data_IF_311200404888
#
_entry.id   IF_311200404888
#
_cell.length_a   1.000
_cell.length_b   1.000
_cell.length_c   1.000
_cell.angle_alpha   90.00
_cell.angle_beta   90.00
_cell.angle_gamma   90.00
#
_symmetry.space_group_name_H-M   'P 1'
#
loop_
_entity.id
_entity.type
_entity.pdbx_description
1 polymer ?
#
# COMPACT_ATOMS: atom_id res chain seq x y z
N UNK A 1 21.79 5.44 -33.22
CA UNK A 1 22.35 5.86 -32.12
C UNK A 1 21.67 7.28 -31.51
N UNK A 2 20.72 6.95 -30.80
CA UNK A 2 19.80 7.71 -30.30
C UNK A 2 20.13 8.85 -29.74
N UNK A 3 19.71 10.17 -29.84
CA UNK A 3 20.51 10.93 -28.81
C UNK A 3 20.22 10.95 -27.44
N UNK A 4 21.55 10.59 -26.35
CA UNK A 4 21.01 10.22 -25.00
C UNK A 4 20.80 11.90 -24.33
N UNK A 5 19.06 11.83 -24.34
CA UNK A 5 18.43 12.81 -23.20
C UNK A 5 19.48 12.77 -22.07
N UNK A 6 19.94 13.54 -21.86
CA UNK A 6 20.31 14.00 -20.13
C UNK A 6 19.11 14.18 -18.96
N UNK A 7 17.90 14.48 -19.78
CA UNK A 7 16.93 14.63 -18.72
C UNK A 7 15.76 14.05 -18.98
N UNK A 8 15.26 13.60 -17.55
CA UNK A 8 13.70 12.64 -17.90
C UNK A 8 12.63 12.97 -18.51
N UNK A 9 11.92 12.30 -19.19
CA UNK A 9 10.68 12.48 -19.77
C UNK A 9 9.38 13.28 -18.61
N UNK A 10 9.09 14.34 -19.48
CA UNK A 10 8.05 15.34 -18.60
C UNK A 10 7.19 14.02 -17.94
N UNK A 11 6.72 13.00 -18.29
CA UNK A 11 5.68 11.96 -18.22
C UNK A 11 6.29 11.59 -16.63
N UNK A 12 7.60 11.38 -16.40
CA UNK A 12 7.96 10.91 -14.82
C UNK A 12 7.37 12.12 -13.82
N UNK A 13 7.74 13.24 -13.97
CA UNK A 13 7.23 14.43 -12.95
C UNK A 13 5.53 14.45 -13.04
N UNK A 14 5.06 14.14 -14.07
CA UNK A 14 3.11 14.05 -13.83
C UNK A 14 2.92 12.53 -13.09
N UNK A 15 3.73 11.51 -13.43
CA UNK A 15 3.17 10.43 -12.83
C UNK A 15 3.81 10.98 -11.56
N UNK A 16 4.72 11.76 -11.11
CA UNK A 16 5.76 11.50 -9.47
C UNK A 16 3.94 12.51 -9.05
N UNK A 17 3.44 13.46 -9.60
CA UNK A 17 2.60 14.65 -8.78
C UNK A 17 1.31 13.79 -8.87
N UNK A 18 1.32 13.01 -9.57
CA UNK A 18 -0.18 11.94 -10.20
C UNK A 18 -0.20 10.87 -8.36
N UNK A 19 0.70 10.55 -8.30
CA UNK A 19 1.45 9.31 -7.27
C UNK A 19 1.35 9.94 -5.90
N UNK A 20 2.52 10.96 -6.17
CA UNK A 20 2.71 11.84 -4.53
C UNK A 20 1.18 12.35 -3.94
N UNK A 21 -0.12 13.08 -4.73
CA UNK A 21 -1.12 13.05 -4.27
C UNK A 21 -1.93 12.14 -3.83
N UNK A 22 -2.24 11.08 -4.73
CA UNK A 22 -2.81 10.36 -4.23
C UNK A 22 -1.87 9.64 -2.92
N UNK A 23 -0.73 9.23 -3.16
CA UNK A 23 -0.42 8.96 -1.58
C UNK A 23 -0.43 10.25 -0.66
N UNK A 24 -0.44 11.36 -0.51
CA UNK A 24 -1.11 11.83 0.37
C UNK A 24 -2.32 12.06 0.63
N UNK A 25 -3.71 11.53 0.11
CA UNK A 25 -4.96 11.19 0.34
C UNK A 25 -4.74 10.12 1.08
N UNK A 26 -4.30 8.90 0.82
CA UNK A 26 -4.02 7.58 1.29
C UNK A 26 -3.67 8.05 2.50
N UNK A 27 -2.66 8.29 2.81
CA UNK A 27 -1.83 8.39 3.98
C UNK A 27 -2.27 9.03 5.20
N UNK A 28 -3.27 10.67 4.76
CA UNK A 28 -3.39 11.45 5.31
C UNK A 28 -4.96 10.86 6.17
N UNK A 29 -5.63 10.41 5.19
CA UNK A 29 -6.84 9.28 5.91
C UNK A 29 -6.54 8.11 7.09
N UNK A 30 -5.79 7.70 6.24
CA UNK A 30 -5.60 6.79 7.32
C UNK A 30 -4.63 7.02 8.99
N UNK A 31 -3.93 7.94 8.77
CA UNK A 31 -3.45 8.62 9.47
C UNK A 31 -4.03 9.00 11.14
N UNK A 32 -5.21 9.48 10.79
CA UNK A 32 -6.37 9.97 11.94
C UNK A 32 -7.36 8.44 11.37
N UNK A 33 -7.60 7.31 10.54
CA UNK A 33 -8.98 6.86 10.54
C UNK A 33 -9.31 5.91 12.11
N UNK A 34 -7.96 5.59 12.72
CA UNK A 34 -8.09 4.59 13.71
C UNK A 34 -8.75 5.61 14.70
N UNK A 35 -8.27 6.44 14.79
CA UNK A 35 -8.62 7.60 16.29
C UNK A 35 -9.83 8.09 16.10
N UNK A 36 -10.36 7.97 14.90
CA UNK A 36 -12.14 8.36 14.32
C UNK A 36 -12.77 7.32 14.47
N UNK A 37 -12.41 5.77 14.71
CA UNK A 37 -13.05 4.81 14.85
C UNK A 37 -13.27 4.59 16.57
N UNK A 38 -12.57 5.10 17.32
CA UNK A 38 -12.32 4.84 18.62
C UNK A 38 -12.89 6.33 19.35
N UNK A 39 -12.85 7.70 18.53
CA UNK A 39 -12.86 8.46 19.53
C UNK A 39 -13.87 9.69 19.11
N UNK A 40 -14.56 9.05 17.22
CA UNK A 40 -15.45 9.54 17.23
C UNK A 40 -16.86 8.83 17.39
N UNK A 41 -16.45 7.47 16.56
CA UNK A 41 -17.52 6.18 16.69
C UNK A 41 -17.46 5.47 17.89
N UNK A 42 -16.86 5.88 18.86
CA UNK A 42 -16.76 4.75 20.17
C UNK A 42 -17.01 3.42 19.92
N UNK A 43 -15.80 2.82 18.75
CA UNK A 43 -15.62 1.77 18.68
C UNK A 43 -14.89 1.33 19.61
N UNK A 44 -14.86 -0.10 20.02
CA UNK A 44 -13.89 -0.40 20.97
C UNK A 44 -12.35 -0.93 19.98
N UNK A 45 -11.65 -0.75 20.71
CA UNK A 45 -9.96 -0.71 20.02
C UNK A 45 -9.97 -2.47 19.04
N UNK A 46 -10.02 -3.51 19.89
CA UNK A 46 -10.18 -4.32 19.20
C UNK A 46 -10.75 -4.43 17.67
N UNK A 47 -12.43 -3.98 17.69
CA UNK A 47 -12.54 -3.92 16.70
C UNK A 47 -12.30 -3.12 15.58
N UNK A 48 -12.17 -1.53 15.66
CA UNK A 48 -11.23 -0.68 15.21
C UNK A 48 -10.33 -1.36 14.54
N UNK A 49 -9.33 -2.42 15.64
CA UNK A 49 -8.06 -2.98 15.23
C UNK A 49 -8.15 -3.94 13.60
N UNK A 50 -9.67 -4.78 13.90
CA UNK A 50 -10.02 -5.60 12.90
C UNK A 50 -10.48 -5.26 11.49
N UNK A 51 -11.11 -4.05 11.54
CA UNK A 51 -11.56 -2.89 10.47
C UNK A 51 -10.46 -2.54 10.18
N UNK A 52 -9.54 -1.81 10.58
CA UNK A 52 -7.76 -1.63 9.90
C UNK A 52 -7.39 -2.51 9.38
N UNK A 53 -7.59 -3.75 9.70
CA UNK A 53 -6.02 -5.02 9.52
C UNK A 53 -6.93 -5.39 8.06
N UNK A 54 -8.39 -5.38 8.18
CA UNK A 54 -9.33 -5.71 6.60
C UNK A 54 -9.22 -4.88 5.81
N UNK A 55 -9.12 -3.58 6.00
CA UNK A 55 -9.15 -2.40 5.12
C UNK A 55 -7.81 -2.65 4.59
N UNK A 56 -6.52 -2.75 5.49
CA UNK A 56 -5.12 -2.75 4.92
C UNK A 56 -5.19 -3.77 3.89
N UNK A 57 -5.54 -4.99 4.59
CA UNK A 57 -5.36 -6.32 3.68
C UNK A 57 -5.52 -6.18 2.25
N UNK A 58 -6.95 -5.75 2.30
CA UNK A 58 -7.95 -5.72 0.98
C UNK A 58 -7.07 -4.33 0.24
N UNK A 59 -6.98 -3.32 0.82
CA UNK A 59 -5.80 -2.20 -0.10
C UNK A 59 -4.50 -3.63 -0.80
N UNK A 60 -3.82 -4.07 0.07
CA UNK A 60 -2.93 -4.70 -0.80
C UNK A 60 -3.33 -6.01 -1.62
N UNK A 61 -4.16 -6.50 -1.65
CA UNK A 61 -4.71 -7.90 -2.57
C UNK A 61 -5.63 -7.09 -3.31
N UNK A 62 -5.91 -6.05 -3.78
CA UNK A 62 -7.16 -5.41 -4.56
C UNK A 62 -5.82 -5.51 -6.08
N UNK A 63 -5.10 -4.66 -5.91
CA UNK A 63 -4.08 -4.34 -6.63
C UNK A 63 -3.47 -5.63 -7.95
N UNK A 64 -3.47 -6.66 -7.14
CA UNK A 64 -3.18 -8.04 -8.06
C UNK A 64 -4.89 -8.41 -9.43
N UNK A 65 -5.70 -8.11 -8.76
CA UNK A 65 -7.40 -7.86 -9.65
C UNK A 65 -6.85 -6.59 -10.63
N UNK A 66 -6.89 -5.36 -10.12
CA UNK A 66 -6.80 -4.02 -10.78
C UNK A 66 -5.36 -4.17 -11.78
N UNK A 67 -4.69 -4.92 -11.90
CA UNK A 67 -3.26 -5.28 -12.67
C UNK A 67 -4.15 -6.02 -14.05
N UNK A 68 -4.41 -7.22 -13.52
CA UNK A 68 -5.07 -8.14 -14.29
C UNK A 68 -5.92 -7.42 -15.19
N UNK A 69 -6.86 -6.62 -14.67
CA UNK A 69 -8.01 -6.11 -15.75
C UNK A 69 -7.60 -4.87 -16.23
N UNK A 70 -6.55 -4.53 -15.82
CA UNK A 70 -5.92 -3.61 -16.92
C UNK A 70 -5.02 -4.13 -18.19
N UNK A 71 -4.45 -5.07 -17.75
CA UNK A 71 -3.70 -5.56 -18.55
C UNK A 71 -4.44 -6.56 -20.02
N UNK A 72 -5.85 -6.90 -19.88
CA UNK A 72 -6.89 -7.80 -20.15
C UNK A 72 -7.74 -6.86 -20.92
N UNK A 73 -8.44 -5.80 -20.58
CA UNK A 73 -9.58 -5.53 -20.65
C UNK A 73 -9.59 -3.67 -20.84
N UNK A 74 -9.23 -3.32 -19.74
CA UNK A 74 -9.40 -1.72 -19.36
C UNK A 74 -8.64 -0.75 -20.36
N UNK A 75 -6.85 -1.49 -20.11
CA UNK A 75 -6.07 -0.62 -20.41
C UNK A 75 -5.55 -0.02 -18.62
N UNK A 76 -4.24 0.46 -18.96
CA UNK A 76 -3.92 1.20 -18.04
C UNK A 76 -3.88 2.72 -17.58
N UNK A 77 -4.66 3.22 -18.51
CA UNK A 77 -4.91 4.77 -18.21
C UNK A 77 -6.39 4.81 -17.53
N UNK A 78 -7.17 3.79 -18.34
CA UNK A 78 -8.65 3.73 -17.74
C UNK A 78 -9.11 3.25 -16.65
N UNK A 79 -7.77 2.25 -16.03
CA UNK A 79 -7.61 1.45 -14.80
C UNK A 79 -7.65 2.62 -14.07
N UNK A 80 -6.57 3.78 -14.01
CA UNK A 80 -6.30 4.96 -13.46
C UNK A 80 -7.49 5.63 -13.08
N UNK A 81 -7.89 6.00 -14.28
CA UNK A 81 -9.44 7.12 -13.85
C UNK A 81 -9.89 6.87 -13.22
N UNK A 82 -10.62 5.49 -13.28
CA UNK A 82 -11.94 4.40 -12.65
C UNK A 82 -11.08 4.42 -11.23
N UNK A 83 -10.40 4.23 -10.77
CA UNK A 83 -9.27 3.83 -9.31
C UNK A 83 -9.21 5.06 -8.54
N UNK A 84 -8.86 6.15 -9.27
CA UNK A 84 -8.62 7.35 -8.92
C UNK A 84 -10.58 8.01 -8.59
N UNK A 85 -11.41 7.73 -9.50
CA UNK A 85 -12.71 8.43 -9.41
C UNK A 85 -13.43 7.60 -7.87
N UNK A 86 -12.94 6.31 -7.86
CA UNK A 86 -13.73 5.45 -6.58
C UNK A 86 -13.26 5.80 -5.53
N UNK A 87 -11.69 5.81 -5.78
CA UNK A 87 -11.04 6.83 -4.03
C UNK A 87 -11.91 8.33 -3.86
N UNK A 88 -11.69 8.88 -4.94
CA UNK A 88 -12.45 10.57 -4.70
C UNK A 88 -14.18 9.92 -3.65
N UNK A 89 -15.13 9.09 -4.59
CA UNK A 89 -16.25 9.10 -3.82
C UNK A 89 -15.35 8.05 -2.34
N UNK A 90 -14.63 7.25 -2.42
CA UNK A 90 -14.54 6.95 -0.94
C UNK A 90 -13.81 7.70 -0.05
N UNK A 91 -12.88 8.66 -0.39
CA UNK A 91 -12.61 9.51 0.22
C UNK A 91 -13.73 10.63 0.96
N UNK A 92 -14.91 11.17 0.38
CA UNK A 92 -15.94 11.85 0.53
C UNK A 92 -17.01 10.88 0.95
N UNK A 93 -17.39 10.03 0.94
CA UNK A 93 -18.01 8.95 1.81
C UNK A 93 -17.52 8.82 3.09
N UNK A 94 -15.48 8.59 3.54
CA UNK A 94 -15.51 9.24 4.85
C UNK A 94 -15.49 10.23 5.39
N UNK A 95 -15.67 11.62 4.75
CA UNK A 95 -15.70 12.81 5.56
C UNK A 95 -16.97 13.25 5.80
N UNK A 96 -17.97 12.60 4.80
CA UNK A 96 -19.69 12.29 5.32
C UNK A 96 -19.94 11.52 6.17
N UNK A 97 -18.85 10.41 6.26
CA UNK A 97 -19.10 9.65 7.64
C UNK A 97 -18.52 10.30 8.90
N UNK A 98 -17.47 11.28 9.08
CA UNK A 98 -17.18 11.74 10.10
C UNK A 98 -18.19 13.25 9.92
N UNK A 99 -18.41 13.71 9.22
CA UNK A 99 -19.66 14.59 9.46
C UNK A 99 -21.18 13.93 9.94
N UNK A 100 -21.30 13.19 9.92
CA UNK A 100 -22.74 12.83 10.73
C UNK A 100 -22.40 11.77 12.02
N UNK A 101 -21.39 11.70 12.73
CA UNK A 101 -20.55 10.80 13.35
C UNK A 101 -21.69 10.36 14.15
N UNK A 102 -22.11 11.48 15.14
CA UNK A 102 -23.21 11.53 16.10
C UNK A 102 -24.65 10.57 15.70
N UNK A 103 -24.53 10.41 14.36
CA UNK A 103 -25.44 9.25 13.78
C UNK A 103 -24.72 7.68 13.60
N UNK A 104 -24.24 7.14 14.50
CA UNK A 104 -23.28 6.13 14.61
C UNK A 104 -23.44 5.16 13.89
N UNK A 105 -24.71 4.77 13.21
CA UNK A 105 -25.11 3.58 12.19
C UNK A 105 -25.15 4.48 10.59
N UNK A 106 -25.71 5.82 10.47
CA UNK A 106 -25.39 5.99 9.21
C UNK A 106 -23.71 6.59 8.95
N UNK A 107 -22.95 6.48 10.15
CA UNK A 107 -21.55 7.30 9.41
C UNK A 107 -21.11 5.43 9.34
N UNK A 108 -21.07 4.66 10.06
CA UNK A 108 -20.56 3.26 9.85
C UNK A 108 -20.61 2.78 8.50
N UNK A 109 -22.45 2.68 8.19
CA UNK A 109 -22.38 2.97 6.52
C UNK A 109 -21.48 3.59 5.70
N UNK A 110 -21.39 5.15 5.90
CA UNK A 110 -20.85 5.50 5.21
C UNK A 110 -19.52 5.15 4.83
N UNK A 111 -18.54 5.08 6.40
CA UNK A 111 -17.29 4.31 5.97
C UNK A 111 -17.11 3.50 5.52
N UNK A 112 -18.04 2.21 5.68
CA UNK A 112 -17.59 1.13 5.05
C UNK A 112 -18.02 0.95 3.27
N UNK A 113 -18.75 2.13 3.21
CA UNK A 113 -18.53 2.50 1.32
C UNK A 113 -17.32 2.94 1.03
N UNK A 114 -17.04 4.52 2.05
CA UNK A 114 -15.98 4.77 2.04
C UNK A 114 -14.43 3.85 1.68
N UNK A 115 -14.34 3.09 3.00
CA UNK A 115 -13.49 2.06 2.69
C UNK A 115 -13.72 0.88 1.18
N UNK A 116 -14.59 0.60 0.78
CA UNK A 116 -14.81 0.51 -0.02
C UNK A 116 -14.80 0.27 -1.57
N UNK A 117 -14.76 1.94 -1.43
CA UNK A 117 -14.50 2.32 -2.82
C UNK A 117 -12.86 3.08 -2.73
N UNK A 118 -12.06 3.12 -1.47
CA UNK A 118 -10.78 3.49 -1.39
C UNK A 118 -9.65 1.94 -1.92
N UNK A 119 -10.60 0.74 -1.42
CA UNK A 119 -9.57 -0.65 -1.80
C UNK A 119 -9.56 -0.62 -3.44
N UNK A 120 -10.98 -0.57 -3.90
CA UNK A 120 -11.01 -1.15 -5.27
C UNK A 120 -10.11 -0.05 -6.23
N UNK A 121 -10.39 1.02 -5.57
CA UNK A 121 -10.12 2.66 -6.31
C UNK A 121 -8.12 2.59 -6.21
N UNK A 122 -7.70 2.10 -5.20
CA UNK A 122 -5.96 1.75 -5.27
C UNK A 122 -5.51 0.38 -6.18
N UNK A 123 -6.65 -0.22 -5.83
CA UNK A 123 -6.55 -1.71 -6.19
C UNK A 123 -6.31 -1.37 -8.15
N UNK A 124 -7.81 -0.30 -8.94
CA UNK A 124 -6.85 -0.12 -10.54
C UNK A 124 -6.16 1.22 -10.22
N UNK A 125 -5.85 1.96 -9.41
CA UNK A 125 -4.37 3.07 -9.82
C UNK A 125 -3.36 2.40 -9.47
N UNK A 126 -3.00 2.22 -8.00
CA UNK A 126 -1.95 1.89 -7.70
C UNK A 126 -1.24 0.86 -9.01
N UNK A 127 -1.22 0.02 -8.96
CA UNK A 127 -0.37 -1.20 -10.08
C UNK A 127 -0.42 -0.63 -11.14
N UNK A 128 -1.27 0.41 -12.03
CA UNK A 128 -1.42 0.22 -13.25
C UNK A 128 -0.09 1.70 -13.32
N UNK A 129 -0.74 2.84 -12.37
CA UNK A 129 0.48 4.06 -12.22
C UNK A 129 2.25 3.68 -12.39
N UNK A 130 2.08 2.78 -11.85
CA UNK A 130 3.51 2.09 -11.65
C UNK A 130 4.11 1.89 -12.75
N UNK A 131 3.36 1.06 -13.10
CA UNK A 131 3.61 0.25 -14.38
C UNK A 131 3.94 1.31 -15.58
N UNK A 132 3.52 2.65 -15.66
CA UNK A 132 3.26 3.34 -16.57
C UNK A 132 5.13 3.56 -16.53
N UNK A 133 5.72 4.20 -15.65
CA UNK A 133 7.44 4.45 -15.18
C UNK A 133 7.55 3.71 -16.54
N UNK A 134 7.86 2.36 -16.05
CA UNK A 134 8.56 1.43 -17.31
C UNK A 134 8.60 1.96 -18.38
N UNK A 135 7.44 1.82 -19.24
CA UNK A 135 6.94 2.26 -20.70
C UNK A 135 7.47 3.88 -21.06
N UNK A 136 7.79 5.11 -20.14
CA UNK A 136 8.38 6.21 -20.67
C UNK A 136 9.93 6.07 -21.20
N UNK A 137 10.45 4.66 -20.85
CA UNK A 137 11.87 4.29 -21.45
C UNK A 137 12.14 3.32 -22.55
N UNK A 138 13.04 3.57 -22.86
CA UNK A 138 13.42 2.20 -23.99
C UNK A 138 14.07 1.11 -23.61
N UNK A 139 13.53 -0.05 -23.91
CA UNK A 139 14.64 -0.92 -23.32
C UNK A 139 16.40 -1.03 -23.06
N UNK A 140 16.73 -1.18 -22.01
CA UNK A 140 18.03 -1.02 -21.56
C UNK A 140 18.23 0.45 -21.25
N UNK A 141 17.60 1.53 -21.04
CA UNK A 141 17.78 3.12 -20.45
C UNK A 141 18.01 2.82 -19.60
N UNK A 142 19.49 3.71 -19.14
CA UNK A 142 19.92 3.68 -17.77
C UNK A 142 19.26 4.21 -16.95
N UNK A 143 18.50 5.34 -17.15
CA UNK A 143 17.88 6.32 -16.38
C UNK A 143 16.31 5.55 -15.62
N UNK A 144 16.91 4.41 -15.94
CA UNK A 144 15.27 3.58 -15.17
C UNK A 144 15.54 3.66 -13.84
N UNK A 145 16.21 3.24 -13.70
CA UNK A 145 16.62 3.20 -12.22
C UNK A 145 15.93 4.31 -10.94
N UNK A 146 17.15 5.37 -11.62
CA UNK A 146 16.73 6.63 -10.91
C UNK A 146 15.33 7.49 -11.23
N UNK A 147 14.64 7.03 -12.13
CA UNK A 147 13.26 7.13 -12.82
C UNK A 147 12.32 6.53 -11.54
N UNK A 148 12.45 5.37 -10.97
CA UNK A 148 11.75 4.67 -9.80
C UNK A 148 11.92 5.29 -8.89
N UNK A 149 13.49 5.65 -8.68
CA UNK A 149 14.28 6.55 -7.67
C UNK A 149 12.98 7.84 -7.43
N UNK A 150 12.68 8.53 -8.93
CA UNK A 150 12.13 10.03 -8.08
C UNK A 150 11.04 9.66 -8.21
N UNK A 151 9.99 8.32 -8.39
CA UNK A 151 9.23 8.05 -8.38
C UNK A 151 8.65 8.01 -6.93
N UNK A 152 9.49 7.15 -5.60
CA UNK A 152 9.43 6.62 -4.60
C UNK A 152 9.57 8.04 -4.39
N UNK A 153 10.10 8.38 -4.29
CA UNK A 153 10.46 10.03 -3.20
C UNK A 153 9.18 10.97 -3.64
N UNK A 154 8.37 10.90 -4.43
CA UNK A 154 7.22 11.16 -4.38
C UNK A 154 6.04 10.60 -3.57
N UNK A 155 6.18 9.19 -3.63
CA UNK A 155 5.80 8.77 -3.02
C UNK A 155 5.93 8.72 -1.46
N UNK A 156 7.30 9.09 -0.54
CA UNK A 156 7.42 9.58 0.56
C UNK A 156 7.10 10.72 0.63
N UNK A 157 7.26 11.69 -0.12
CA UNK A 157 6.89 13.00 -0.05
C UNK A 157 5.36 13.42 1.01
N UNK A 158 4.66 12.35 -0.46
CA UNK A 158 3.02 12.39 -0.06
C UNK A 158 2.78 11.87 1.79
N UNK A 159 3.13 10.66 2.07
CA UNK A 159 3.41 10.23 3.25
C UNK A 159 4.11 11.07 4.43
N UNK A 160 5.02 11.59 4.18
CA UNK A 160 5.36 12.83 5.30
C UNK A 160 4.26 14.00 4.85
N UNK A 161 3.90 14.67 4.19
CA UNK A 161 2.71 15.81 4.59
C UNK A 161 1.55 15.78 4.86
N UNK A 162 0.96 14.14 4.42
CA UNK A 162 -0.51 13.67 4.91
C UNK A 162 -1.06 13.85 6.31
N UNK A 163 0.09 12.81 6.69
CA UNK A 163 -0.47 12.83 8.42
C UNK A 163 -0.31 14.16 9.16
N UNK A 164 0.73 14.98 8.54
CA UNK A 164 0.60 16.55 9.38
C UNK A 164 -0.44 17.11 9.05
N UNK A 165 -0.55 17.38 7.70
CA UNK A 165 -1.67 18.50 7.46
C UNK A 165 -2.97 17.67 7.81
N UNK A 166 -3.42 16.22 7.41
CA UNK A 166 -4.90 15.64 7.61
C UNK A 166 -4.74 15.59 9.85
N UNK A 167 -4.26 15.55 10.12
CA UNK A 167 -3.90 15.19 11.59
C UNK A 167 -3.66 16.70 12.32
N UNK A 168 -3.30 17.44 11.30
CA UNK A 168 -3.64 19.05 12.02
C UNK A 168 -5.12 19.57 11.94
N UNK A 169 -5.75 19.18 10.93
CA UNK A 169 -6.89 19.52 10.70
C UNK A 169 -8.36 18.64 11.41
N UNK A 170 -7.50 17.42 11.83
CA UNK A 170 -8.61 16.36 11.85
C UNK A 170 -8.37 15.54 13.44
N UNK A 171 -7.23 15.20 14.13
CA UNK A 171 -6.52 15.46 15.17
C UNK A 171 -6.58 16.19 16.26
N UNK A 172 -7.26 16.77 16.62
CA UNK A 172 -7.50 17.72 17.60
C UNK A 172 -7.91 17.93 18.71
N UNK A 173 -8.34 16.54 19.11
CA UNK A 173 -9.13 16.22 20.03
C UNK A 173 -10.77 16.19 20.51
N UNK A 174 -11.30 16.83 19.30
CA UNK A 174 -12.76 17.22 19.51
C UNK A 174 -13.24 16.64 17.62
N UNK A 175 -14.22 15.11 18.29
CA UNK A 175 -14.46 14.39 17.07
C UNK A 175 -15.19 14.53 16.34
N UNK A 176 -15.81 16.05 16.01
CA UNK A 176 -16.22 16.53 15.29
C UNK A 176 -15.37 17.07 14.05
N UNK A 177 -14.08 17.07 14.27
CA UNK A 177 -13.05 17.95 13.67
C UNK A 177 -12.44 16.77 12.49
N UNK A 178 -12.28 15.30 12.86
CA UNK A 178 -11.76 14.75 11.80
C UNK A 178 -12.52 14.40 10.82
N UNK A 179 -13.94 15.14 9.92
CA UNK A 179 -14.19 15.46 9.53
C UNK A 179 -13.60 16.22 8.23
N UNK A 180 -12.43 17.19 8.71
CA UNK A 180 -11.76 18.39 8.11
C UNK A 180 -10.40 17.80 7.33
N UNK A 181 -9.82 16.72 8.25
CA UNK A 181 -8.81 15.76 7.77
C UNK A 181 -9.38 15.01 6.70
N UNK A 182 -10.33 14.24 7.03
CA UNK A 182 -10.90 13.70 5.65
C UNK A 182 -11.00 14.33 4.35
N UNK A 183 -12.01 15.62 4.48
CA UNK A 183 -11.88 16.81 3.22
C UNK A 183 -11.02 16.96 3.16
N UNK A 184 -9.31 16.85 3.66
CA UNK A 184 -7.96 17.74 2.77
C UNK A 184 -7.83 16.43 2.37
N UNK A 185 -7.98 14.84 2.65
CA UNK A 185 -8.05 13.84 2.13
C UNK A 185 -8.42 13.74 0.51
N UNK A 186 -9.82 13.90 0.86
CA UNK A 186 -10.71 13.85 -0.75
C UNK A 186 -10.36 15.31 -1.43
N UNK A 187 -10.05 16.66 -1.52
CA UNK A 187 -9.58 17.57 -2.22
C UNK A 187 -8.28 17.21 -2.63
N UNK A 188 -7.14 16.86 -1.96
CA UNK A 188 -6.28 16.18 -2.91
C UNK A 188 -6.59 15.31 -3.67
N UNK A 189 -7.32 14.09 -3.79
CA UNK A 189 -7.51 13.49 -4.83
C UNK A 189 -8.28 13.73 -5.82
N UNK A 190 -8.98 14.74 -5.41
CA UNK A 190 -9.66 15.10 -6.54
C UNK A 190 -8.58 16.16 -7.24
N UNK A 191 -8.56 16.99 -6.70
CA UNK A 191 -7.22 17.62 -7.69
C UNK A 191 -6.31 16.62 -8.22
N UNK A 192 -5.83 14.98 -8.17
CA UNK A 192 -4.84 14.84 -8.47
C UNK A 192 -5.63 13.88 -9.39
N UNK A 193 -7.05 13.46 -9.46
CA UNK A 193 -7.52 13.15 -10.63
C UNK A 193 -8.05 14.20 -11.68
N UNK A 194 -8.71 15.54 -11.15
CA UNK A 194 -8.44 16.82 -12.28
C UNK A 194 -7.19 17.29 -13.18
N UNK A 195 -5.87 16.72 -12.77
CA UNK A 195 -4.56 17.18 -12.83
C UNK A 195 -4.24 15.96 -13.99
N UNK A 196 -4.97 14.32 -13.37
CA UNK A 196 -4.46 13.33 -14.41
C UNK A 196 -5.87 13.28 -15.58
N UNK A 197 -6.49 13.67 -15.79
CA UNK A 197 -7.59 13.55 -16.59
C UNK A 197 -7.13 15.11 -18.00
N UNK A 198 -7.06 16.22 -16.73
CA UNK A 198 -6.43 17.35 -17.73
C UNK A 198 -5.42 17.38 -18.51
N UNK A 199 -4.65 16.16 -18.19
CA UNK A 199 -2.45 16.07 -18.82
C UNK A 199 -2.29 14.72 -19.23
N UNK A 200 -3.07 13.84 -18.83
CA UNK A 200 -2.23 12.16 -19.30
C UNK A 200 -2.15 12.49 -20.64
N UNK A 201 -2.81 12.64 -21.20
CA UNK A 201 -2.45 12.80 -23.04
C UNK A 201 -1.73 13.47 -23.62
N UNK A 202 -1.73 14.29 -22.93
CA UNK A 202 0.63 15.27 -23.27
C UNK A 202 1.45 14.64 -22.63
N UNK A 203 0.76 13.89 -21.53
CA UNK A 203 2.57 13.16 -20.74
C UNK A 203 2.35 11.72 -20.73
N UNK A 204 1.96 11.23 -21.10
CA UNK A 204 1.92 9.58 -21.05
C UNK A 204 1.95 9.00 -22.66
N UNK A 205 3.27 9.76 -22.96
CA UNK A 205 3.65 9.31 -24.31
C UNK A 205 4.91 8.41 -24.13
N UNK A 206 5.35 7.54 -24.93
CA UNK A 206 6.24 6.45 -24.98
C UNK A 206 7.64 7.32 -25.58
N UNK A 207 8.54 6.96 -25.91
CA UNK A 207 9.60 7.59 -26.17
C UNK A 207 9.13 7.49 -28.08
N UNK A 208 8.55 6.41 -28.67
CA UNK A 208 8.29 6.78 -29.97
C UNK A 208 7.33 7.27 -30.29
N UNK A 209 6.71 8.25 -29.45
CA UNK A 209 5.52 9.39 -29.63
C UNK A 209 3.87 8.20 -29.33
N UNK A 210 4.15 7.14 -29.02
CA UNK A 210 3.05 6.30 -29.09
C UNK A 210 2.12 6.79 -27.63
N UNK A 211 0.91 6.78 -27.44
CA UNK A 211 0.22 6.70 -26.41
C UNK A 211 0.06 5.25 -25.83
N UNK A 212 0.86 6.05 -24.02
CA UNK A 212 0.74 4.53 -23.42
C UNK A 212 -0.12 4.18 -22.75
N UNK A 213 -1.00 3.06 -22.43
CA UNK A 213 -1.70 2.55 -21.39
C UNK A 213 -3.03 2.41 -22.44
N UNK A 214 -3.35 2.68 -23.52
CA UNK A 214 -4.51 2.92 -24.43
C UNK A 214 -5.18 1.55 -24.65
N UNK A 215 -4.21 0.91 -25.10
CA UNK A 215 -4.11 0.13 -25.53
C UNK A 215 -3.85 -1.56 -24.48
N UNK A 216 -4.74 -2.41 -23.71
CA UNK A 216 -4.52 -3.54 -23.04
C UNK A 216 -3.49 -4.27 -23.66
N UNK A 217 -2.37 -4.73 -22.87
CA UNK A 217 -0.84 -5.23 -23.24
C UNK A 217 -1.47 -6.43 -24.19
N UNK A 218 -2.36 -7.65 -23.59
CA UNK A 218 -2.98 -8.44 -24.31
C UNK A 218 -3.02 -8.53 -25.50
N UNK A 219 -4.11 -7.28 -25.82
CA UNK A 219 -4.65 -7.15 -27.10
C UNK A 219 -3.59 -7.20 -28.24
N UNK A 220 -2.50 -5.89 -27.61
CA UNK A 220 -1.13 -5.59 -28.30
C UNK A 220 -0.13 -6.77 -28.82
N UNK A 221 0.05 -7.83 -27.42
CA UNK A 221 0.59 -8.80 -27.68
C UNK A 221 0.27 -10.09 -28.47
N UNK A 222 -1.94 -9.97 -28.41
CA UNK A 222 -2.19 -10.77 -29.68
C UNK A 222 -2.13 -10.25 -30.88
N UNK A 223 -1.85 -8.93 -31.39
CA UNK A 223 -1.71 -8.38 -32.27
C UNK A 223 -0.36 -8.81 -32.89
N UNK A 224 0.63 -9.08 -32.25
CA UNK A 224 2.04 -9.56 -32.50
C UNK A 224 2.42 -10.83 -32.32
N UNK A 225 1.43 -11.39 -31.57
CA UNK A 225 1.28 -13.05 -31.51
C UNK A 225 0.77 -13.65 -32.86
N UNK A 226 -0.43 -12.66 -33.45
CA UNK A 226 -0.72 -12.97 -34.54
C UNK A 226 -0.10 -13.71 -35.85
N UNK A 227 1.29 -13.29 -35.35
CA UNK A 227 2.72 -13.82 -36.42
C UNK A 227 3.20 -15.28 -35.99
N UNK A 228 3.51 -15.22 -34.48
CA UNK A 228 3.83 -16.38 -33.74
C UNK A 228 2.81 -17.36 -33.27
N UNK A 229 2.22 -17.86 -33.96
CA UNK A 229 1.31 -18.66 -33.07
C UNK A 229 1.22 -19.57 -31.90
N UNK A 230 1.66 -19.19 -30.99
CA UNK A 230 1.60 -19.80 -29.49
C UNK A 230 0.42 -20.49 -28.59
N UNK A 231 -0.31 -21.74 -29.04
CA UNK A 231 -1.19 -21.48 -28.12
C UNK A 231 -0.98 -21.83 -27.23
N UNK A 232 -1.75 -20.99 -25.88
CA UNK A 232 -1.90 -20.83 -24.60
C UNK A 232 -2.99 -21.78 -24.18
N UNK A 233 -3.09 -22.61 -24.00
CA UNK A 233 -4.23 -23.31 -23.85
C UNK A 233 -3.87 -24.73 -22.52
N UNK A 234 -3.08 -24.64 -21.69
CA UNK A 234 -2.49 -25.40 -20.47
C UNK A 234 -4.29 -25.91 -20.15
N UNK A 235 -4.44 -27.43 -20.12
CA UNK A 235 -5.49 -28.51 -19.50
C UNK A 235 -5.18 -28.02 -18.11
N UNK A 236 -6.11 -27.39 -17.52
CA UNK A 236 -6.53 -27.22 -15.74
C UNK A 236 -6.57 -28.28 -15.37
N UNK A 237 -5.96 -29.54 -14.35
CA UNK A 237 -6.30 -30.21 -13.65
C UNK A 237 -7.25 -30.11 -13.00
N UNK A 238 -8.76 -30.58 -13.34
CA UNK A 238 -9.72 -30.36 -12.35
C UNK A 238 -9.98 -30.84 -10.88
N UNK A 239 -9.23 -32.01 -11.14
CA UNK A 239 -9.00 -32.75 -9.83
C UNK A 239 -8.11 -32.13 -8.47
N UNK A 240 -7.12 -31.16 -8.90
CA UNK A 240 -6.19 -30.62 -8.58
C UNK A 240 -6.96 -29.02 -7.94
N UNK A 241 -7.83 -28.64 -8.90
CA UNK A 241 -8.89 -27.19 -8.32
C UNK A 241 -9.83 -28.09 -7.57
N UNK A 242 -10.46 -28.67 -7.82
CA UNK A 242 -11.34 -29.24 -6.72
C UNK A 242 -10.77 -29.51 -5.42
N UNK A 243 -9.78 -30.02 -5.31
CA UNK A 243 -9.15 -30.55 -3.79
C UNK A 243 -8.45 -29.15 -3.28
N UNK A 244 -8.22 -28.35 -4.14
CA UNK A 244 -7.85 -26.97 -3.23
C UNK A 244 -9.20 -25.94 -3.27
N UNK A 245 -10.02 -26.41 -3.51
CA UNK A 245 -11.44 -25.35 -3.36
C UNK A 245 -12.04 -26.36 -2.12
N UNK A 246 -12.27 -27.57 -2.25
CA UNK A 246 -12.63 -28.20 -1.29
C UNK A 246 -11.76 -27.35 0.21
N UNK A 247 -10.42 -28.13 -0.13
CA UNK A 247 -9.35 -27.24 1.12
C UNK A 247 -9.84 -26.09 1.69
N UNK A 248 -9.83 -25.06 0.51
CA UNK A 248 -10.27 -23.53 0.49
C UNK A 248 -11.55 -23.53 1.03
N UNK A 249 -12.63 -23.87 0.89
CA UNK A 249 -13.80 -24.12 1.96
C UNK A 249 -13.56 -24.16 3.33
N UNK A 250 -13.04 -25.58 3.41
CA UNK A 250 -12.77 -26.30 5.31
C UNK A 250 -11.80 -24.42 5.77
N UNK A 251 -10.65 -24.08 5.34
CA UNK A 251 -9.91 -23.66 5.93
C UNK A 251 -10.25 -22.30 6.29
N UNK A 252 -11.26 -21.85 5.14
CA UNK A 252 -12.49 -20.81 5.65
C UNK A 252 -13.35 -20.63 6.88
N UNK A 253 -13.86 -21.75 6.57
CA UNK A 253 -14.90 -21.94 7.79
C UNK A 253 -13.89 -22.06 9.16
N UNK A 254 -12.78 -22.60 9.18
CA UNK A 254 -11.69 -22.85 10.56
C UNK A 254 -11.16 -21.12 10.31
N UNK A 255 -10.50 -20.98 9.33
CA UNK A 255 -10.29 -19.02 10.25
C UNK A 255 -11.53 -18.26 10.55
N UNK A 256 -12.99 -18.60 9.84
CA UNK A 256 -14.26 -17.77 10.45
C UNK A 256 -14.32 -18.01 12.01
N UNK A 257 -14.36 -19.38 12.03
CA UNK A 257 -14.75 -19.64 13.55
C UNK A 257 -13.21 -19.09 14.70
N UNK A 258 -11.89 -19.25 13.75
CA UNK A 258 -11.31 -18.70 14.54
C UNK A 258 -10.78 -17.20 15.29
N UNK A 259 -11.19 -16.62 14.52
CA UNK A 259 -11.69 -15.18 14.25
C UNK A 259 -13.04 -14.47 14.11
N UNK A 260 -13.77 -15.26 15.06
CA UNK A 260 -14.78 -14.58 15.75
C UNK A 260 -15.91 -14.10 14.27
N UNK A 261 -15.75 -14.61 13.63
CA UNK A 261 -16.57 -14.15 12.27
C UNK A 261 -16.49 -13.01 11.39
N UNK A 262 -14.90 -12.71 11.59
CA UNK A 262 -14.54 -11.74 10.52
C UNK A 262 -13.96 -12.72 9.32
N UNK A 263 -15.15 -12.41 8.28
CA UNK A 263 -14.99 -13.22 7.21
C UNK A 263 -14.07 -12.81 6.18
N UNK A 264 -13.62 -11.43 6.34
CA UNK A 264 -12.71 -10.52 5.62
C UNK A 264 -11.09 -11.31 5.79
N UNK A 265 -10.79 -11.28 7.46
CA UNK A 265 -9.74 -12.09 7.32
C UNK A 265 -9.70 -13.60 7.02
N UNK A 266 -10.70 -14.68 7.40
CA UNK A 266 -11.23 -15.61 7.10
C UNK A 266 -10.69 -16.13 5.46
N UNK A 267 -11.23 -14.70 4.64
CA UNK A 267 -10.75 -15.15 3.11
C UNK A 267 -9.78 -14.89 2.82
N UNK A 268 -8.72 -13.86 3.53
CA UNK A 268 -7.25 -13.67 3.08
C UNK A 268 -6.35 -14.35 3.81
N UNK A 269 -6.65 -15.10 4.68
CA UNK A 269 -5.73 -16.19 5.49
C UNK A 269 -5.48 -17.51 4.62
N UNK A 270 -7.39 -18.07 4.09
CA UNK A 270 -7.27 -19.13 3.46
C UNK A 270 -6.66 -18.81 1.91
N UNK A 271 -6.83 -17.88 1.54
CA UNK A 271 -6.71 -17.48 0.18
C UNK A 271 -4.93 -18.05 0.28
N UNK A 272 -4.38 -17.52 1.51
CA UNK A 272 -2.81 -17.04 1.98
C UNK A 272 -2.17 -18.53 1.82
N UNK A 273 -2.71 -19.49 2.28
CA UNK A 273 -2.61 -21.06 2.22
C UNK A 273 -2.66 -21.83 1.07
N UNK A 274 -4.30 -21.44 0.45
CA UNK A 274 -5.26 -22.64 -0.65
C UNK A 274 -3.97 -21.91 -2.29
N UNK A 275 -3.84 -20.66 -2.13
CA UNK A 275 -2.88 -19.89 -3.60
C UNK A 275 -1.63 -20.71 -3.61
N UNK A 276 -0.59 -20.65 -2.74
CA UNK A 276 1.10 -21.51 -2.37
C UNK A 276 0.38 -22.49 -2.46
N UNK A 277 -0.49 -23.28 -1.71
CA UNK A 277 -0.32 -24.78 -2.79
C UNK A 277 -0.91 -24.99 -3.52
N UNK A 278 -1.91 -24.82 -4.28
CA UNK A 278 -2.51 -25.16 -5.63
C UNK A 278 -1.46 -25.14 -6.80
N UNK A 279 -0.11 -23.85 -6.67
CA UNK A 279 0.77 -23.42 -7.49
C UNK A 279 1.91 -24.39 -7.08
N UNK A 280 2.60 -24.63 -5.81
CA UNK A 280 3.44 -25.23 -5.44
C UNK A 280 2.87 -27.22 -6.23
N UNK A 281 1.77 -27.61 -5.76
CA UNK A 281 1.41 -28.85 -6.53
C UNK A 281 0.88 -29.15 -8.14
N UNK A 282 1.03 -27.95 -8.65
CA UNK A 282 1.20 -28.21 -10.30
C UNK A 282 2.15 -28.92 -10.73
N UNK A 283 1.95 -29.92 -11.32
CA UNK A 283 2.44 -31.38 -11.89
C UNK A 283 3.60 -31.23 -12.96
N UNK A 284 2.73 -29.46 -13.93
CA UNK A 284 3.97 -29.25 -14.75
C UNK A 284 5.36 -28.87 -14.66
N UNK A 285 5.70 -28.29 -13.13
CA UNK A 285 6.99 -28.06 -12.47
C UNK A 285 7.91 -29.20 -12.65
N UNK A 286 8.81 -28.97 -13.02
CA UNK A 286 10.10 -29.13 -13.10
C UNK A 286 10.66 -29.59 -11.15
N UNK A 287 11.86 -30.43 -11.14
CA UNK A 287 12.03 -30.37 -9.64
C UNK A 287 12.97 -29.10 -9.15
N UNK A 288 13.36 -28.49 -10.05
CA UNK A 288 14.26 -27.18 -10.25
C UNK A 288 13.23 -25.65 -9.86
N UNK A 289 12.06 -25.83 -10.67
CA UNK A 289 11.10 -24.84 -10.22
C UNK A 289 10.58 -24.82 -9.19
N UNK A 290 9.82 -26.24 -8.88
CA UNK A 290 9.47 -26.41 -7.41
C UNK A 290 10.33 -25.86 -6.41
N UNK A 291 11.35 -26.28 -6.09
CA UNK A 291 12.36 -25.64 -4.98
C UNK A 291 12.51 -24.24 -4.77
N UNK A 292 12.74 -23.55 -5.98
CA UNK A 292 12.71 -22.06 -6.25
C UNK A 292 11.44 -21.55 -6.17
N UNK A 293 10.20 -21.86 -6.15
CA UNK A 293 8.68 -21.52 -5.84
C UNK A 293 8.85 -22.01 -3.97
N UNK A 294 9.40 -22.80 -3.58
CA UNK A 294 9.31 -23.23 -2.26
C UNK A 294 10.47 -22.30 -1.42
N UNK A 295 11.69 -21.97 -1.58
CA UNK A 295 12.07 -21.01 -1.22
C UNK A 295 11.43 -19.60 -1.25
N UNK A 296 10.80 -19.25 -2.38
CA UNK A 296 10.11 -17.80 -2.52
C UNK A 296 8.79 -18.01 -1.25
N UNK A 297 8.39 -19.02 -0.64
CA UNK A 297 7.11 -19.34 0.17
C UNK A 297 7.61 -19.08 1.54
N UNK A 298 8.90 -19.98 1.95
CA UNK A 298 9.73 -19.91 2.86
C UNK A 298 10.43 -18.46 3.53
N UNK A 299 10.79 -17.49 2.21
CA UNK A 299 11.07 -15.98 2.26
C UNK A 299 10.02 -15.44 2.56
N UNK A 300 8.75 -15.70 1.68
CA UNK A 300 7.47 -14.77 2.03
C UNK A 300 6.86 -15.26 3.35
N UNK A 301 7.17 -16.39 4.37
CA UNK A 301 6.50 -16.38 5.48
C UNK A 301 7.39 -15.80 6.61
N UNK A 302 8.61 -15.24 6.67
CA UNK A 302 9.36 -14.25 6.96
C UNK A 302 8.84 -12.87 6.86
N UNK A 303 8.65 -12.50 5.85
CA UNK A 303 8.00 -11.50 5.33
C UNK A 303 6.77 -10.91 5.88
N UNK A 304 6.12 -11.95 6.12
CA UNK A 304 4.73 -11.86 6.70
C UNK A 304 4.85 -11.21 8.35
N UNK A 305 5.85 -11.24 9.06
CA UNK A 305 6.21 -11.13 10.29
C UNK A 305 6.73 -9.29 10.58
N UNK A 306 7.50 -9.20 8.97
CA UNK A 306 7.84 -7.89 9.02
C UNK A 306 7.04 -7.17 8.65
N UNK A 307 5.68 -7.12 8.18
CA UNK A 307 4.58 -6.61 7.84
C UNK A 307 3.88 -6.68 8.63
N UNK A 308 3.25 -7.21 9.70
CA UNK A 308 3.15 -7.66 10.27
C UNK A 308 3.10 -7.11 12.03
N UNK A 309 4.63 -6.35 12.11
CA UNK A 309 4.89 -5.63 13.20
C UNK A 309 5.07 -4.05 12.01
N UNK A 310 5.06 -3.97 11.07
CA UNK A 310 5.38 -2.65 10.46
C UNK A 310 3.87 -1.94 10.66
N UNK A 311 2.84 -2.46 10.16
CA UNK A 311 1.33 -2.26 9.98
C UNK A 311 1.00 -1.86 10.98
N UNK A 312 1.33 -2.40 12.57
CA UNK A 312 1.33 -1.97 13.03
C UNK A 312 1.27 -0.45 14.02
N UNK A 313 1.78 0.65 12.87
CA UNK A 313 1.82 1.91 12.80
C UNK A 313 1.08 2.44 13.14
N UNK A 314 -0.22 2.00 12.43
CA UNK A 314 -1.23 2.66 12.13
C UNK A 314 -2.29 2.08 13.04
N UNK A 315 -2.14 1.12 13.86
CA UNK A 315 -3.35 0.58 15.03
C UNK A 315 -2.71 0.90 16.41
N UNK A 316 -1.54 0.08 17.14
CA UNK A 316 -1.36 -0.40 18.46
C UNK A 316 -0.08 1.31 18.46
N UNK A 317 0.66 1.37 17.91
CA UNK A 317 1.70 2.41 18.22
C UNK A 317 0.55 3.89 17.62
N UNK A 318 -0.15 3.71 17.09
CA UNK A 318 -1.17 5.25 17.26
C UNK A 318 -1.40 5.68 18.35
N UNK A 319 -2.47 4.24 18.83
CA UNK A 319 -3.09 4.43 20.36
C UNK A 319 -1.81 4.45 21.27
N UNK A 320 -0.87 3.65 21.10
CA UNK A 320 0.39 4.35 22.44
C UNK A 320 1.05 6.05 21.65
N UNK A 321 0.88 6.15 20.91
CA UNK A 321 1.22 7.55 21.10
C UNK A 321 -0.15 8.56 21.81
N UNK A 322 -1.11 8.18 21.22
CA UNK A 322 -2.33 8.84 22.12
C UNK A 322 -2.25 8.92 23.59
N UNK A 323 -2.47 8.14 24.00
CA UNK A 323 -2.28 6.92 25.24
C UNK A 323 -1.64 6.61 26.60
N UNK A 324 -0.30 6.69 26.19
CA UNK A 324 0.80 6.64 26.67
C UNK A 324 2.56 7.48 26.46
N UNK A 325 1.93 8.15 25.06
CA UNK A 325 3.07 8.99 24.96
C UNK A 325 2.77 10.71 25.29
N UNK A 326 4.23 10.91 26.45
CA UNK A 326 3.84 12.76 26.90
C UNK A 326 4.35 13.28 25.27
N UNK A 327 3.13 14.04 24.90
CA UNK A 327 2.73 14.71 23.33
C UNK A 327 3.16 16.55 23.76
N UNK A 328 3.18 16.72 24.82
CA UNK A 328 3.49 17.74 25.28
C UNK A 328 4.98 18.67 24.67
N UNK A 329 4.74 19.02 23.77
CA UNK A 329 6.11 19.98 23.59
C UNK A 329 5.88 21.12 23.37
N UNK A 330 7.01 22.26 24.15
CA UNK A 330 6.73 23.55 23.71
C UNK A 330 5.40 24.54 23.78
N UNK A 331 4.96 23.68 25.36
CA UNK A 331 3.67 24.30 25.75
C UNK A 331 2.08 24.19 24.89
N UNK A 332 2.67 23.28 23.48
CA UNK A 332 1.48 22.33 22.75
C UNK A 332 1.28 20.95 22.75
N UNK A 333 0.02 20.82 22.39
CA UNK A 333 0.19 19.13 22.47
C UNK A 333 0.38 18.53 20.84
N UNK A 334 1.36 17.81 20.43
CA UNK A 334 1.55 17.49 18.98
C UNK A 334 0.01 16.14 18.85
N UNK A 335 -0.60 15.87 17.91
CA UNK A 335 -1.21 15.06 17.51
C UNK A 335 -0.83 14.09 17.53
N UNK A 336 -1.57 12.92 17.75
CA UNK A 336 -0.43 11.42 17.82
C UNK A 336 -0.27 11.00 16.43
N UNK A 337 -1.44 11.37 15.39
CA UNK A 337 -1.04 11.21 13.49
C UNK A 337 -0.12 11.50 12.96
N UNK A 338 0.61 12.23 13.68
CA UNK A 338 1.96 12.92 12.93
C UNK A 338 2.96 11.83 13.17
N UNK A 339 3.18 11.02 14.14
CA UNK A 339 4.17 10.26 15.02
C UNK A 339 4.35 8.75 12.88
N UNK A 340 3.27 9.03 12.50
CA UNK A 340 3.07 8.05 10.96
C UNK A 340 3.84 8.85 10.16
N UNK A 341 3.79 10.38 10.10
CA UNK A 341 5.08 11.18 9.58
C UNK A 341 6.49 11.10 9.83
N UNK A 342 7.44 10.41 10.52
CA UNK A 342 7.98 10.14 10.93
C UNK A 342 9.08 8.92 9.72
N UNK A 343 7.79 7.72 9.80
CA UNK A 343 8.38 6.65 8.58
C UNK A 343 9.09 7.04 7.46
N UNK A 344 8.20 8.19 6.86
CA UNK A 344 8.94 8.87 5.59
C UNK A 344 9.84 9.73 5.55
N UNK A 345 9.50 10.38 6.96
CA UNK A 345 11.28 11.14 7.23
C UNK A 345 12.46 10.13 7.25
N UNK A 346 12.37 9.28 7.94
CA UNK A 346 13.34 8.41 8.40
C UNK A 346 14.07 7.77 6.90
N UNK A 347 12.65 7.68 5.80
CA UNK A 347 13.19 6.68 4.89
C UNK A 347 14.16 7.45 3.76
N UNK A 348 13.48 9.00 3.88
CA UNK A 348 14.07 9.83 2.86
C UNK A 348 15.37 10.14 3.07
N UNK A 349 15.50 10.59 4.88
CA UNK A 349 17.05 11.36 5.74
C UNK A 349 18.24 9.98 5.29
N UNK A 350 17.96 8.41 5.70
CA UNK A 350 18.56 7.41 5.64
C UNK A 350 18.73 6.89 4.18
N UNK A 351 17.89 7.15 3.15
CA UNK A 351 17.94 6.61 2.00
C UNK A 351 19.85 6.42 0.89
N UNK A 352 19.81 8.02 1.00
CA UNK A 352 21.21 8.44 0.61
C UNK A 352 22.31 7.61 1.45
N UNK A 353 22.11 7.83 2.57
CA UNK A 353 23.46 6.91 3.72
C UNK A 353 23.14 5.47 3.40
N UNK A 354 22.15 4.40 3.02
CA UNK A 354 22.17 3.61 2.76
C UNK A 354 22.58 2.91 1.46
N UNK A 355 22.29 4.08 0.38
CA UNK A 355 22.24 3.73 -0.90
C UNK A 355 24.10 4.17 -1.02
N UNK A 356 25.04 4.56 -0.63
CA UNK A 356 26.42 4.98 -0.35
C UNK A 356 26.98 3.90 -0.06
N UNK A 357 26.12 3.48 1.35
CA UNK A 357 27.04 2.36 2.07
C UNK A 357 26.92 0.82 0.92
N UNK A 358 25.52 0.65 0.73
CA UNK A 358 25.34 -0.24 -0.76
C UNK A 358 26.53 -0.69 -1.76
N UNK A 359 26.50 0.99 -2.51
CA UNK A 359 27.52 1.42 -3.69
C UNK A 359 29.36 0.81 -2.52
N UNK A 360 29.42 1.33 -2.07
CA UNK A 360 30.45 1.09 -1.12
C UNK A 360 31.12 -0.57 -0.79
N UNK A 361 29.92 -1.02 -0.51
CA UNK A 361 30.10 -2.65 -0.14
C UNK A 361 30.39 -3.58 -1.47
N UNK A 362 29.63 -3.13 -2.68
CA UNK A 362 29.34 -3.84 -3.57
C UNK A 362 30.54 -3.74 -4.88
N UNK A 363 31.32 -2.31 -4.70
CA UNK A 363 32.72 -1.74 -5.00
C UNK A 363 33.99 -2.98 -4.36
N UNK A 364 33.31 -3.60 -3.36
CA UNK A 364 34.38 -4.29 -2.27
C UNK A 364 33.95 -5.66 -2.70
N UNK A 365 33.28 -6.19 -3.84
CA UNK A 365 32.21 -7.46 -3.93
C UNK A 365 31.75 -8.25 -1.94
N UNK A 366 31.40 -7.33 -0.97
CA UNK A 366 30.83 -7.69 0.48
C UNK A 366 29.61 -7.19 0.14
N UNK A 367 28.56 -6.83 -0.65
CA UNK A 367 27.44 -6.75 -0.44
C UNK A 367 26.43 -8.22 0.13
N UNK A 368 25.40 -7.93 0.94
CA UNK A 368 25.13 -9.23 0.91
C UNK A 368 23.82 -9.45 0.04
N UNK A 369 23.57 -11.10 0.62
CA UNK A 369 22.62 -11.69 -0.55
C UNK A 369 21.24 -10.96 0.00
N UNK A 370 19.96 -11.20 -1.11
CA UNK A 370 19.06 -10.07 -0.92
C UNK A 370 18.22 -10.45 0.50
N UNK A 371 18.23 -11.95 0.41
CA UNK A 371 17.85 -12.86 1.67
C UNK A 371 18.48 -12.38 2.89
N UNK A 372 19.36 -12.16 3.13
CA UNK A 372 20.25 -11.87 3.80
C UNK A 372 20.24 -10.17 4.33
N UNK A 373 19.96 -8.94 3.25
CA UNK A 373 19.42 -7.65 3.59
C UNK A 373 17.25 -8.06 4.13
N UNK A 374 17.06 -8.83 3.79
CA UNK A 374 15.42 -9.28 4.55
C UNK A 374 16.30 -9.30 6.08
N UNK A 375 16.82 -10.41 6.22
CA UNK A 375 16.88 -10.57 7.68
C UNK A 375 17.26 -9.84 8.65
N UNK A 376 18.45 -8.74 7.82
CA UNK A 376 18.91 -7.59 8.86
C UNK A 376 17.61 -6.29 8.78
N UNK A 377 16.98 -6.58 8.12
CA UNK A 377 15.83 -5.56 7.81
C UNK A 377 14.69 -6.41 9.30
N UNK A 378 14.25 -7.69 9.18
CA UNK A 378 13.61 -7.71 10.32
C UNK A 378 14.09 -7.93 11.18
N UNK A 379 15.68 -7.99 11.95
CA UNK A 379 16.39 -7.88 12.69
C UNK A 379 16.00 -6.35 13.32
N UNK A 380 16.22 -5.46 12.54
CA UNK A 380 16.23 -4.04 13.00
C UNK A 380 14.73 -3.90 13.39
N UNK A 381 13.98 -4.25 13.00
CA UNK A 381 12.54 -3.61 13.18
C UNK A 381 12.58 -4.58 14.64
N UNK A 382 12.94 -5.79 15.13
CA UNK A 382 12.87 -6.53 16.31
C UNK A 382 13.73 -5.53 17.27
N UNK A 383 14.45 -5.24 17.02
CA UNK A 383 15.05 -4.09 18.01
C UNK A 383 14.15 -2.90 17.95
N UNK A 384 13.90 -2.40 17.03
CA UNK A 384 12.73 -1.48 17.30
C UNK A 384 11.71 -1.52 18.48
N UNK A 385 11.20 -2.82 18.08
CA UNK A 385 10.25 -3.46 19.18
C UNK A 385 10.67 -3.51 20.45
N UNK A 386 11.88 -3.76 21.04
CA UNK A 386 11.94 -4.36 22.19
C UNK A 386 12.60 -2.74 22.37
N UNK A 387 13.12 -1.91 22.02
CA UNK A 387 13.43 -0.55 22.20
C UNK A 387 12.12 0.10 23.07
N UNK A 388 10.98 0.05 22.27
CA UNK A 388 9.65 0.43 22.94
C UNK A 388 9.37 -0.65 24.30
N UNK A 389 9.87 -1.76 24.36
CA UNK A 389 9.66 -2.35 25.29
C UNK A 389 9.78 -2.38 26.61
N UNK A 390 11.45 -2.12 26.26
CA UNK A 390 12.01 -1.59 27.42
C UNK A 390 11.14 -0.06 27.95
N UNK A 391 11.43 0.69 26.82
CA UNK A 391 11.03 1.52 27.39
C UNK A 391 9.50 1.94 28.47
N UNK A 392 9.12 1.07 28.06
CA UNK A 392 7.81 0.80 29.16
C UNK A 392 7.68 0.27 30.10
N UNK A 393 9.08 -0.34 30.20
CA UNK A 393 9.02 -1.32 31.45
C UNK A 393 9.10 -0.42 32.81
N UNK A 394 8.30 -1.10 33.90
CA UNK A 394 8.07 -0.54 35.53
C UNK A 394 7.55 0.97 34.88
N UNK A 395 6.70 1.50 33.93
CA UNK A 395 6.27 2.82 34.00
C UNK A 395 4.77 2.16 34.40
N UNK A 396 4.85 3.25 35.43
CA UNK A 396 3.63 3.34 36.14
C UNK A 396 2.26 3.27 35.32
N UNK A 397 1.09 2.69 35.39
CA UNK A 397 -0.12 2.92 34.15
C UNK A 397 -0.77 4.40 33.44
N UNK A 398 -0.61 5.56 35.21
CA UNK A 398 -0.47 6.59 34.53
C UNK A 398 0.77 7.68 33.91
N UNK A 399 1.56 7.11 33.90
CA UNK A 399 2.76 7.57 33.75
C UNK A 399 3.22 7.71 32.43
N UNK A 400 3.15 8.55 31.40
CA UNK A 400 3.45 8.95 30.56
C UNK A 400 5.10 8.54 29.83
N UNK A 401 5.24 8.18 28.95
CA UNK A 401 6.95 7.86 28.72
C UNK A 401 7.02 9.21 27.16
N UNK A 402 8.03 8.77 27.13
CA UNK A 402 8.81 9.63 26.18
C UNK A 402 8.66 9.90 24.65
N UNK A 403 8.78 10.66 23.49
CA UNK A 403 8.05 10.29 22.62
C UNK A 403 9.73 9.97 21.74
N UNK A 404 10.50 9.96 22.09
CA UNK A 404 11.69 9.00 21.36
C UNK A 404 11.65 7.87 21.74
N UNK A 405 11.22 6.88 22.63
CA UNK A 405 10.99 5.54 22.38
C UNK A 405 9.76 4.83 20.89
N UNK A 406 9.09 5.95 20.15
CA UNK A 406 8.45 5.91 19.06
C UNK A 406 9.53 6.44 18.10
#
# INVERSE_FOLDING_TARGET
>A
MSAAHSSHPKGLYFIFITGMSERFSYYGMRAIFTLYLINALMLDKEFASAIYGNYTGLVYLTPLIGGYVADRYLGMRRSIFWGALLMVMGQFLMFFSALHFENTELAKWLMYGGLGGLIFGNGFFKPNLSSIVGRLYEPGDKRLDSAYTIFYMGVNMGAFMAPLLCGYLGDTGNPADFRWGFLAAAITMVLSLVFYVARNSRYLVGPNGEAIGIVPAQKAGRESAGELGVGLGKKLNVWQLFLWAVGGVLLFFLFLKGFDGDIIGAVIYSACIVVPGFVISDPTLTKIERQRILVIYIIAFFVIFFWAAFEQAGISLTYFAEEQTNRHVFGWTMPASWFQSFNAVFVVLLAPLFSALWIKLGQKNREPASPTKQAIGLFLLSLGYLLIAIGVKNVAPDAKVSMLWL
#
